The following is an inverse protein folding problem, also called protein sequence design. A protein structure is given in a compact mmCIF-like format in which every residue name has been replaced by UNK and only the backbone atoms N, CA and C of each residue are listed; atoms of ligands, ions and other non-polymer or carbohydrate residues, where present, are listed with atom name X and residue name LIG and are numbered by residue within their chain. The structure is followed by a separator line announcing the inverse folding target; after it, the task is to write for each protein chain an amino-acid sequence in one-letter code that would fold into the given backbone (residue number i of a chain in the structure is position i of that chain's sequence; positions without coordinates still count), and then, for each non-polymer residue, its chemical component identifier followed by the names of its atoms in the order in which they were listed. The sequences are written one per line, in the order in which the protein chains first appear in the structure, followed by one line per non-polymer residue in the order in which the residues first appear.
data_IF_918637294570
#
_entry.id   IF_918637294570
#
_cell.length_a   1.000
_cell.length_b   1.000
_cell.length_c   1.000
_cell.angle_alpha   90.00
_cell.angle_beta   90.00
_cell.angle_gamma   90.00
#
_symmetry.space_group_name_H-M   'P 1'
#
loop_
_entity.id
_entity.type
_entity.pdbx_description
1 polymer ?
#
# COMPACT_ATOMS: atom_id res chain seq x y z
N UNK A 1 -9.43 23.13 7.36
CA UNK A 1 -8.45 22.95 6.74
C UNK A 1 -8.16 22.44 5.38
N UNK A 2 -7.09 23.18 4.94
CA UNK A 2 -6.96 23.28 3.34
C UNK A 2 -6.55 22.10 2.89
N UNK A 3 -6.44 22.20 1.53
CA UNK A 3 -5.31 20.78 0.46
C UNK A 3 -3.85 21.44 1.10
N UNK A 4 -3.00 20.61 1.32
CA UNK A 4 -1.36 20.80 1.55
C UNK A 4 -0.61 19.54 1.07
N UNK A 5 -1.08 18.43 0.57
CA UNK A 5 -0.84 18.25 -1.14
C UNK A 5 -1.72 17.45 -1.93
N UNK A 6 -1.02 17.53 -3.53
CA UNK A 6 -1.67 17.25 -4.62
C UNK A 6 -0.86 16.40 -5.33
N UNK A 7 -1.42 15.08 -5.38
CA UNK A 7 -0.87 13.96 -5.81
C UNK A 7 -1.38 13.85 -7.79
N UNK A 8 -1.43 14.42 -8.46
CA UNK A 8 -1.75 14.39 -9.87
C UNK A 8 -1.32 13.08 -10.50
N UNK A 9 -2.26 12.16 -11.15
CA UNK A 9 -1.89 10.90 -11.86
C UNK A 9 -1.94 11.25 -13.24
N UNK A 10 -1.82 12.14 -13.68
CA UNK A 10 -2.01 12.29 -15.50
C UNK A 10 -1.30 13.53 -15.63
N UNK A 11 0.10 13.96 -15.44
CA UNK A 11 1.13 15.28 -15.22
C UNK A 11 1.46 14.78 -16.08
N UNK A 12 1.40 16.53 -16.58
CA UNK A 12 2.05 16.72 -18.50
C UNK A 12 1.04 16.01 -19.39
N UNK A 13 0.12 15.81 -19.49
CA UNK A 13 -0.84 15.23 -20.63
C UNK A 13 -1.59 16.21 -21.37
N UNK A 14 -1.64 16.53 -22.49
CA UNK A 14 -2.60 17.42 -23.12
C UNK A 14 -3.56 18.33 -22.49
N UNK A 15 -4.14 17.42 -21.28
CA UNK A 15 -5.55 18.05 -20.15
C UNK A 15 -5.11 18.74 -19.20
N UNK A 16 -3.78 18.26 -18.16
CA UNK A 16 -2.77 18.21 -17.69
C UNK A 16 -1.94 19.08 -17.27
N UNK A 17 -2.07 20.36 -17.37
CA UNK A 17 -0.64 21.19 -17.21
C UNK A 17 -0.16 21.89 -16.07
N UNK A 18 -0.73 21.36 -14.98
CA UNK A 18 -0.63 21.65 -13.60
C UNK A 18 0.93 21.26 -13.33
N UNK A 19 1.40 21.43 -12.20
CA UNK A 19 2.91 21.22 -11.76
C UNK A 19 3.12 22.29 -10.15
N UNK A 20 3.95 22.14 -9.23
CA UNK A 20 4.83 22.35 -8.14
C UNK A 20 4.34 24.09 -8.31
N UNK A 21 4.87 24.89 -9.55
CA UNK A 21 4.63 25.99 -9.83
C UNK A 21 3.34 26.76 -10.38
N UNK A 22 2.19 25.84 -9.70
CA UNK A 22 1.10 26.34 -10.08
C UNK A 22 0.38 26.53 -8.36
N UNK A 23 0.55 25.65 -7.77
CA UNK A 23 -0.12 25.77 -6.34
C UNK A 23 0.99 26.06 -5.02
N UNK A 24 2.03 27.15 -5.47
CA UNK A 24 3.22 27.63 -5.11
C UNK A 24 4.11 26.69 -3.75
N UNK A 25 4.02 27.43 -3.01
CA UNK A 25 5.37 27.04 -1.59
C UNK A 25 4.37 26.27 -0.31
N UNK A 26 2.76 26.40 -0.58
CA UNK A 26 2.34 26.17 0.65
C UNK A 26 1.72 24.41 -0.14
N UNK A 27 1.61 24.05 -0.37
CA UNK A 27 1.30 22.94 -1.62
C UNK A 27 2.13 22.26 -2.09
N UNK A 28 2.20 20.73 -1.41
CA UNK A 28 3.16 19.82 -1.99
C UNK A 28 2.61 19.23 -3.06
N UNK A 29 3.35 19.19 -4.49
CA UNK A 29 2.57 18.49 -5.58
C UNK A 29 3.63 17.42 -5.89
N UNK A 30 3.16 16.09 -6.23
CA UNK A 30 4.02 15.16 -7.07
C UNK A 30 3.09 15.02 -8.34
N UNK A 31 3.89 15.24 -9.65
CA UNK A 31 2.94 14.83 -10.72
C UNK A 31 3.40 12.93 -11.40
N UNK A 32 2.78 12.50 -11.77
CA UNK A 32 2.97 10.75 -12.32
C UNK A 32 2.50 11.50 -13.81
N UNK A 33 2.98 11.17 -14.31
CA UNK A 33 3.47 11.33 -16.09
C UNK A 33 2.34 9.96 -16.56
N UNK A 34 1.22 10.11 -16.04
CA UNK A 34 0.96 8.78 -16.79
C UNK A 34 0.00 8.96 -17.83
N UNK A 35 0.03 8.13 -18.81
CA UNK A 35 -0.90 8.04 -20.66
C UNK A 35 -2.20 7.01 -19.83
N UNK A 36 -3.43 7.58 -20.32
CA UNK A 36 -4.03 6.39 -20.50
C UNK A 36 -3.77 5.53 -21.75
N UNK A 37 -2.88 4.54 -21.80
CA UNK A 37 -2.96 3.85 -22.64
C UNK A 37 -2.59 2.35 -22.25
N UNK A 38 -3.41 1.45 -22.79
CA UNK A 38 -2.91 -0.12 -21.84
C UNK A 38 -1.52 -0.37 -21.71
N UNK A 39 -0.59 -0.16 -22.50
CA UNK A 39 0.51 -0.35 -22.54
C UNK A 39 1.23 0.65 -21.38
N UNK A 40 0.54 1.70 -20.93
CA UNK A 40 1.51 2.66 -20.08
C UNK A 40 1.64 1.37 -18.46
N UNK A 41 2.89 1.13 -18.15
CA UNK A 41 3.23 0.84 -16.86
C UNK A 41 3.19 1.50 -15.69
N UNK A 42 1.80 2.08 -15.40
CA UNK A 42 1.72 2.82 -14.27
C UNK A 42 2.89 2.02 -12.63
N UNK A 43 2.85 1.32 -12.46
CA UNK A 43 3.79 0.25 -11.56
C UNK A 43 4.91 1.16 -10.80
N UNK A 44 5.77 1.33 -12.06
CA UNK A 44 7.12 2.02 -12.07
C UNK A 44 6.97 3.70 -10.91
N UNK A 45 5.77 4.02 -10.55
CA UNK A 45 5.36 5.14 -9.96
C UNK A 45 4.81 5.23 -8.51
N UNK A 46 4.30 3.80 -8.37
CA UNK A 46 3.71 3.20 -6.96
C UNK A 46 5.06 3.93 -5.60
N UNK A 47 5.75 3.33 -5.73
CA UNK A 47 6.89 3.57 -4.42
C UNK A 47 6.37 4.95 -4.42
N UNK A 48 6.79 6.11 -5.62
CA UNK A 48 7.39 7.26 -5.23
C UNK A 48 5.84 7.55 -4.69
N UNK A 49 4.65 7.69 -5.01
CA UNK A 49 3.24 7.80 -5.35
C UNK A 49 2.90 7.87 -3.64
N UNK A 50 3.33 6.41 -3.22
CA UNK A 50 3.34 5.57 -1.95
C UNK A 50 4.23 6.39 -0.77
N UNK A 51 5.45 7.21 -1.02
CA UNK A 51 5.99 7.76 -0.51
C UNK A 51 5.71 9.34 -0.19
N UNK A 52 5.51 10.18 -1.37
CA UNK A 52 4.28 11.10 -1.14
C UNK A 52 2.74 11.47 -0.39
N UNK A 53 2.58 10.13 -0.31
CA UNK A 53 0.65 9.99 0.29
C UNK A 53 1.24 10.02 1.89
N UNK A 54 2.30 8.79 2.03
CA UNK A 54 3.14 8.67 3.46
C UNK A 54 3.95 10.14 4.06
N UNK A 55 4.28 10.46 3.51
CA UNK A 55 5.11 11.71 4.01
C UNK A 55 3.79 12.79 4.27
N UNK A 56 2.94 13.29 3.55
CA UNK A 56 1.64 13.86 3.70
C UNK A 56 0.86 13.82 4.65
N UNK A 57 0.61 12.40 4.80
CA UNK A 57 -0.16 11.78 6.25
C UNK A 57 0.78 11.84 7.53
N UNK A 58 1.92 11.92 7.69
CA UNK A 58 3.31 11.83 8.39
C UNK A 58 3.60 13.31 9.19
N UNK A 59 3.28 14.30 8.48
CA UNK A 59 3.08 15.53 8.79
C UNK A 59 2.03 15.93 9.76
N UNK A 60 2.05 16.36 10.85
CA UNK A 60 1.22 17.07 11.68
C UNK A 60 0.68 18.31 11.12
N UNK A 61 -0.69 18.41 10.99
CA UNK A 61 -1.24 19.65 10.21
C UNK A 61 -1.12 21.06 11.08
N UNK A 62 0.68 21.33 11.34
CA UNK A 62 0.93 22.66 12.22
C UNK A 62 1.93 23.42 11.18
N UNK A 63 1.39 24.50 11.30
CA UNK A 63 1.78 25.41 9.84
C UNK A 63 3.19 25.80 10.30
N UNK A 64 3.65 25.29 9.76
CA UNK A 64 5.44 25.44 9.90
C UNK A 64 5.99 26.02 8.75
N UNK A 65 5.83 27.33 8.17
CA UNK A 65 6.11 27.56 6.64
C UNK A 65 7.67 28.46 6.72
N UNK A 66 8.36 26.91 6.99
CA UNK A 66 9.56 27.27 6.50
C UNK A 66 9.83 27.03 5.20
N UNK A 67 10.53 27.99 4.11
CA UNK A 67 10.91 27.40 2.95
C UNK A 67 11.80 26.30 3.10
N UNK A 68 11.37 24.88 2.73
CA UNK A 68 12.43 24.43 2.57
C UNK A 68 13.35 24.29 0.68
N UNK A 69 14.19 24.44 0.90
CA UNK A 69 15.33 24.59 -0.37
C UNK A 69 15.23 22.72 -0.32
N UNK A 70 13.99 22.26 -1.27
CA UNK A 70 14.61 21.12 -1.99
C UNK A 70 15.26 21.07 -3.12
N UNK A 71 16.27 20.37 -2.97
CA UNK A 71 17.15 20.32 -4.52
C UNK A 71 16.05 20.19 -5.89
N UNK A 72 16.20 20.90 -7.20
CA UNK A 72 15.15 20.53 -7.92
C UNK A 72 15.90 19.40 -8.91
N UNK A 73 14.73 18.20 -8.31
CA UNK A 73 14.56 17.25 -9.55
C UNK A 73 13.47 17.56 -10.65
N UNK A 74 15.01 18.18 -11.38
CA UNK A 74 14.48 18.71 -12.71
C UNK A 74 14.13 17.35 -13.57
N UNK A 75 12.23 16.84 -14.00
CA UNK A 75 12.80 15.69 -14.71
C UNK A 75 12.58 16.11 -16.27
N UNK A 76 13.46 14.74 -17.07
CA UNK A 76 14.15 15.02 -18.46
C UNK A 76 12.70 15.52 -19.51
N UNK A 77 12.85 17.09 -19.82
CA UNK A 77 12.11 17.39 -20.78
C UNK A 77 12.62 16.61 -22.12
N UNK A 78 11.14 15.88 -22.69
CA UNK A 78 11.52 14.88 -24.09
C UNK A 78 11.99 16.31 -25.37
N UNK A 79 13.21 16.05 -25.32
CA UNK A 79 13.54 16.90 -26.77
C UNK A 79 14.21 16.11 -27.98
N UNK A 80 13.86 15.68 -28.93
CA UNK A 80 14.48 14.64 -29.89
C UNK A 80 16.24 14.76 -30.39
N UNK A 81 16.47 13.39 -30.46
CA UNK A 81 17.79 13.23 -31.14
C UNK A 81 19.04 14.04 -31.31
N UNK A 82 20.13 13.46 -30.73
CA UNK A 82 21.19 12.98 -30.95
C UNK A 82 22.33 12.59 -30.03
N UNK A 83 23.32 11.71 -30.45
CA UNK A 83 24.30 11.06 -29.64
C UNK A 83 25.15 11.44 -29.23
N UNK A 84 25.20 10.94 -27.71
CA UNK A 84 26.88 10.83 -27.63
C UNK A 84 27.05 10.81 -25.91
N UNK A 85 28.30 9.98 -25.17
CA UNK A 85 28.06 9.33 -24.66
C UNK A 85 28.83 10.44 -22.93
N UNK A 86 28.73 10.12 -22.01
CA UNK A 86 29.75 10.51 -20.97
C UNK A 86 29.02 9.36 -19.56
N UNK A 87 29.59 9.14 -18.68
CA UNK A 87 28.87 8.23 -17.20
C UNK A 87 28.88 9.47 -16.29
N UNK A 88 28.77 8.07 -15.10
CA UNK A 88 29.00 8.71 -13.50
C UNK A 88 27.65 9.53 -12.96
N UNK A 89 26.93 9.11 -12.32
CA UNK A 89 25.79 8.86 -10.78
C UNK A 89 24.30 8.33 -11.10
N UNK A 90 24.67 7.19 -10.77
CA UNK A 90 23.19 6.29 -11.04
C UNK A 90 23.28 6.66 -9.40
N UNK A 91 21.83 8.09 -9.42
CA UNK A 91 20.58 7.43 -8.45
C UNK A 91 20.06 6.37 -8.41
N UNK A 92 20.27 5.62 -7.97
CA UNK A 92 19.23 3.69 -7.82
C UNK A 92 18.20 4.26 -8.24
N UNK A 93 17.59 4.18 -9.06
CA UNK A 93 15.73 4.36 -9.60
C UNK A 93 15.76 3.38 -9.26
N UNK A 94 14.20 3.37 -8.58
CA UNK A 94 13.47 2.14 -8.16
C UNK A 94 13.22 1.60 -9.61
N UNK A 95 13.46 0.20 -9.73
CA UNK A 95 12.99 -0.76 -10.98
C UNK A 95 12.32 -2.03 -10.05
N UNK A 96 10.60 -1.75 -10.62
CA UNK A 96 9.83 -3.10 -10.41
C UNK A 96 10.49 -4.69 -10.67
N UNK A 97 10.72 -5.11 -9.57
CA UNK A 97 11.65 -6.36 -9.45
C UNK A 97 10.82 -7.50 -10.34
N UNK A 98 11.52 -8.25 -10.99
CA UNK A 98 10.82 -9.77 -11.57
C UNK A 98 10.34 -10.42 -10.89
N UNK A 99 9.70 -11.31 -11.54
CA UNK A 99 8.88 -12.26 -10.65
C UNK A 99 9.74 -13.38 -9.79
N UNK A 100 10.74 -13.55 -10.64
CA UNK A 100 11.84 -14.35 -9.33
C UNK A 100 12.60 -13.64 -8.74
N UNK A 101 12.39 -12.19 -8.59
CA UNK A 101 13.89 -11.91 -8.12
C UNK A 101 12.33 -11.56 -6.47
N UNK A 102 11.34 -11.47 -6.75
CA UNK A 102 10.22 -11.34 -6.16
C UNK A 102 9.91 -12.97 -4.74
N UNK A 103 9.99 -13.64 -5.78
CA UNK A 103 9.83 -15.40 -5.28
C UNK A 103 11.16 -15.23 -4.43
N UNK A 104 12.21 -15.03 -4.80
CA UNK A 104 13.67 -15.52 -4.46
C UNK A 104 13.67 -14.30 -2.90
N UNK A 105 12.93 -13.34 -2.99
CA UNK A 105 12.94 -12.27 -1.96
C UNK A 105 11.96 -13.11 -0.70
N UNK A 106 10.84 -13.81 -0.94
CA UNK A 106 10.01 -14.60 -0.43
C UNK A 106 10.89 -15.60 -0.02
N UNK A 107 11.52 -16.47 -0.57
CA UNK A 107 12.01 -17.66 -0.27
C UNK A 107 13.35 -17.39 1.04
N UNK A 108 14.13 -16.08 0.85
CA UNK A 108 15.07 -15.89 1.44
C UNK A 108 14.48 -15.17 3.19
N UNK A 109 13.81 -15.16 2.94
CA UNK A 109 13.20 -14.14 4.39
C UNK A 109 12.87 -14.93 5.35
N UNK A 110 12.33 -15.96 5.34
CA UNK A 110 12.16 -16.76 6.39
C UNK A 110 10.71 -16.86 6.85
N UNK A 111 10.16 -17.60 7.34
CA UNK A 111 8.70 -17.44 8.16
C UNK A 111 9.04 -17.44 9.16
N UNK A 112 8.40 -16.87 10.42
CA UNK A 112 7.72 -17.20 11.69
C UNK A 112 7.69 -18.88 12.10
N UNK A 113 7.63 -19.84 12.30
CA UNK A 113 6.87 -21.46 13.06
C UNK A 113 5.88 -20.48 14.14
N UNK A 114 5.21 -19.84 14.57
CA UNK A 114 4.03 -19.13 15.34
C UNK A 114 3.08 -19.28 14.19
N UNK A 115 1.82 -20.26 15.07
CA UNK A 115 0.53 -19.85 14.55
C UNK A 115 -0.09 -18.64 14.23
N UNK A 116 0.57 -16.66 15.00
CA UNK A 116 0.08 -15.84 14.85
C UNK A 116 1.38 -14.78 14.96
N UNK A 117 1.53 -14.03 14.18
CA UNK A 117 2.75 -13.15 13.78
C UNK A 117 2.27 -11.83 13.80
N UNK A 118 2.63 -10.86 14.68
CA UNK A 118 2.55 -9.33 14.88
C UNK A 118 3.45 -8.94 13.41
N UNK A 119 2.62 -8.62 12.47
CA UNK A 119 3.55 -7.80 11.10
C UNK A 119 3.63 -6.46 10.80
N UNK A 120 2.67 -6.28 11.45
CA UNK A 120 2.51 -4.46 11.34
C UNK A 120 1.69 -4.05 12.61
N UNK A 121 2.00 -3.14 13.34
CA UNK A 121 1.59 -2.56 14.64
C UNK A 121 -0.22 -2.88 14.14
N UNK A 122 -0.94 -3.38 15.16
CA UNK A 122 -2.07 -3.82 15.11
C UNK A 122 -2.23 -5.15 14.42
N UNK A 123 -1.25 -5.36 13.04
CA UNK A 123 -1.83 -6.25 11.99
C UNK A 123 -1.35 -7.57 12.35
N UNK A 124 -2.23 -8.67 12.37
CA UNK A 124 -1.49 -9.89 12.77
C UNK A 124 -1.86 -11.16 11.45
N UNK A 125 -1.30 -12.01 11.01
CA UNK A 125 -1.10 -12.98 10.39
C UNK A 125 -0.84 -14.19 11.08
N UNK A 126 -2.13 -15.07 10.89
CA UNK A 126 -1.90 -16.45 11.43
C UNK A 126 -2.87 -17.33 10.54
N UNK A 127 -2.33 -18.54 11.20
CA UNK A 127 -3.09 -19.80 10.29
C UNK A 127 -4.53 -20.04 11.19
N UNK A 128 -5.03 -21.36 10.83
CA UNK A 128 -6.17 -21.76 10.98
C UNK A 128 -6.12 -22.42 12.61
N UNK A 129 -4.78 -22.56 12.84
CA UNK A 129 -4.87 -23.05 14.71
C UNK A 129 -5.69 -21.38 15.42
N UNK A 130 -4.01 -20.42 14.89
CA UNK A 130 -4.74 -18.98 15.47
C UNK A 130 -6.49 -18.76 15.41
N UNK A 131 -6.72 -19.11 14.19
CA UNK A 131 -8.43 -18.46 14.15
C UNK A 131 -9.64 -19.31 14.78
N UNK A 132 -8.52 -20.36 15.34
CA UNK A 132 -9.85 -20.93 16.24
C UNK A 132 -9.50 -20.79 17.64
N UNK A 133 -8.67 -20.44 17.96
CA UNK A 133 -7.94 -20.40 19.11
C UNK A 133 -8.38 -18.85 20.03
N UNK A 134 -9.96 -18.98 20.37
CA UNK A 134 -10.56 -17.89 21.22
C UNK A 134 -9.63 -17.51 22.37
N UNK A 135 -9.02 -18.33 22.96
CA UNK A 135 -8.30 -17.94 24.55
C UNK A 135 -7.13 -17.15 23.70
N UNK A 136 -6.60 -17.41 22.42
CA UNK A 136 -5.50 -16.23 21.60
C UNK A 136 -5.80 -15.15 21.29
N UNK A 137 -6.73 -15.31 20.50
CA UNK A 137 -7.09 -13.65 20.29
C UNK A 137 -8.02 -12.97 21.03
N UNK A 138 -8.50 -13.07 22.23
CA UNK A 138 -8.67 -12.93 23.61
C UNK A 138 -7.55 -12.25 24.22
N UNK A 139 -6.85 -12.84 24.20
CA UNK A 139 -5.40 -12.53 25.52
C UNK A 139 -4.69 -11.27 24.62
N UNK A 140 -4.53 -11.47 23.39
CA UNK A 140 -4.17 -10.27 22.19
C UNK A 140 -5.37 -9.65 22.13
N UNK A 141 -6.01 -9.25 22.63
CA UNK A 141 -7.74 -8.26 22.65
C UNK A 141 -7.74 -8.16 20.95
N UNK A 142 -8.08 -9.14 19.68
CA UNK A 142 -7.88 -8.77 18.70
C UNK A 142 -9.80 -8.84 18.56
N UNK A 143 -10.11 -7.96 17.63
CA UNK A 143 -11.27 -7.00 17.52
C UNK A 143 -11.90 -7.22 16.15
N UNK A 144 -11.14 -8.01 15.09
CA UNK A 144 -11.16 -8.00 13.73
C UNK A 144 -10.80 -9.12 12.97
N UNK A 145 -11.58 -10.41 12.33
CA UNK A 145 -11.14 -11.40 12.06
C UNK A 145 -11.07 -10.77 9.92
N UNK A 146 -10.21 -11.06 9.64
CA UNK A 146 -10.35 -11.26 8.46
C UNK A 146 -10.18 -12.91 7.60
N UNK A 147 -10.68 -13.76 7.47
CA UNK A 147 -10.27 -14.65 6.66
C UNK A 147 -10.28 -14.85 5.51
N UNK A 148 -9.08 -15.48 4.92
CA UNK A 148 -8.71 -15.29 3.10
C UNK A 148 -8.81 -16.34 2.83
N UNK A 149 -9.52 -17.78 3.65
CA UNK A 149 -9.77 -19.15 3.39
C UNK A 149 -11.00 -19.63 4.50
N UNK A 150 -12.05 -18.64 3.85
CA UNK A 150 -13.10 -19.48 4.60
C UNK A 150 -14.13 -19.87 3.59
N UNK A 151 -15.20 -20.63 4.39
CA UNK A 151 -16.16 -20.97 3.61
C UNK A 151 -16.48 -22.64 3.93
N UNK A 152 -17.36 -23.78 4.03
CA UNK A 152 -17.61 -24.78 4.38
C UNK A 152 -16.59 -25.70 3.97
N UNK A 153 -15.62 -25.63 3.03
CA UNK A 153 -14.98 -26.76 2.54
C UNK A 153 -13.44 -26.53 3.10
N UNK A 154 -13.28 -24.90 4.15
CA UNK A 154 -12.10 -24.61 4.22
C UNK A 154 -11.80 -23.94 5.58
N UNK A 155 -11.03 -22.97 6.09
CA UNK A 155 -11.80 -22.70 8.04
C UNK A 155 -12.73 -21.83 7.65
N UNK A 156 -14.16 -23.11 7.86
CA UNK A 156 -15.47 -22.84 8.52
C UNK A 156 -15.29 -22.05 9.73
N UNK A 157 -15.00 -20.95 9.99
CA UNK A 157 -15.51 -20.45 11.50
C UNK A 157 -16.81 -19.37 11.00
N UNK A 158 -16.94 -19.09 10.37
CA UNK A 158 -18.06 -17.64 9.85
C UNK A 158 -18.31 -16.69 11.23
N UNK A 159 -18.69 -15.49 10.99
CA UNK A 159 -18.77 -14.50 12.62
C UNK A 159 -19.39 -15.24 13.40
N UNK A 160 -20.15 -16.14 13.51
CA UNK A 160 -20.97 -17.30 14.40
C UNK A 160 -20.04 -17.53 15.38
N UNK A 161 -19.07 -18.06 14.73
CA UNK A 161 -17.60 -18.45 15.95
C UNK A 161 -17.12 -17.49 16.92
N UNK A 162 -17.14 -16.69 16.43
CA UNK A 162 -16.79 -15.34 17.54
C UNK A 162 -17.72 -14.38 18.26
N UNK A 163 -18.90 -14.67 18.36
CA UNK A 163 -19.77 -13.93 18.37
C UNK A 163 -20.03 -13.65 20.07
N UNK A 164 -19.48 -14.17 20.87
CA UNK A 164 -19.12 -14.16 22.41
C UNK A 164 -17.71 -13.38 22.35
N UNK A 165 -17.19 -13.41 21.50
CA UNK A 165 -16.04 -12.22 21.51
C UNK A 165 -16.09 -10.78 20.94
N UNK A 166 -17.39 -10.81 20.45
CA UNK A 166 -17.78 -9.59 19.85
C UNK A 166 -17.16 -8.83 18.81
N UNK A 167 -16.39 -9.90 18.00
CA UNK A 167 -15.57 -9.70 17.06
C UNK A 167 -16.30 -8.90 15.50
N UNK A 168 -16.03 -7.95 14.99
CA UNK A 168 -16.34 -8.27 13.53
C UNK A 168 -15.35 -8.98 12.54
N UNK A 169 -16.05 -9.58 11.37
CA UNK A 169 -15.68 -10.68 10.67
C UNK A 169 -15.56 -10.41 9.56
N UNK A 170 -14.87 -10.69 8.52
CA UNK A 170 -14.85 -10.56 6.96
C UNK A 170 -14.15 -11.64 6.30
N UNK A 171 -15.13 -12.64 5.67
CA UNK A 171 -15.09 -13.42 5.53
C UNK A 171 -14.58 -13.49 3.71
N UNK A 172 -13.43 -14.07 3.21
CA UNK A 172 -13.22 -14.62 1.46
C UNK A 172 -12.96 -15.83 1.42
N UNK A 173 -14.00 -16.30 -0.05
CA UNK A 173 -14.03 -17.94 0.12
C UNK A 173 -13.07 -17.45 -1.00
N UNK A 174 -11.69 -17.45 -0.40
CA UNK A 174 -10.12 -17.47 -1.21
C UNK A 174 -9.97 -18.99 -1.56
N UNK A 175 -9.65 -19.65 -2.52
CA UNK A 175 -8.75 -20.59 -3.40
C UNK A 175 -6.94 -20.39 -3.46
N UNK A 176 -6.56 -21.09 -2.41
CA UNK A 176 -4.64 -21.07 -2.70
C UNK A 176 -4.50 -21.58 -3.81
N UNK A 177 -5.14 -21.03 -4.99
CA UNK A 177 -4.46 -21.49 -6.41
C UNK A 177 -4.51 -20.06 -6.84
N UNK A 178 -3.45 -20.22 -7.85
CA UNK A 178 -2.05 -19.46 -9.18
C UNK A 178 -3.55 -18.76 -9.85
N UNK A 179 -4.38 -19.62 -10.82
CA UNK A 179 -5.57 -19.54 -11.37
C UNK A 179 -6.38 -18.36 -10.51
N UNK A 180 -6.70 -18.35 -9.31
CA UNK A 180 -7.85 -17.50 -8.04
C UNK A 180 -7.66 -16.38 -8.72
N UNK A 181 -8.62 -15.21 -9.02
CA UNK A 181 -8.42 -14.11 -8.57
C UNK A 181 -8.42 -13.44 -7.71
N UNK A 182 -7.37 -13.61 -7.07
CA UNK A 182 -7.89 -12.48 -5.35
C UNK A 182 -7.40 -11.14 -5.43
N UNK A 183 -7.09 -10.79 -6.29
CA UNK A 183 -7.07 -8.83 -6.63
C UNK A 183 -8.86 -8.37 -6.68
N UNK A 184 -9.67 -8.78 -6.76
CA UNK A 184 -11.16 -8.58 -6.75
C UNK A 184 -11.17 -8.09 -5.52
N UNK A 185 -10.41 -8.84 -4.23
CA UNK A 185 -10.96 -8.53 -2.80
C UNK A 185 -10.19 -7.46 -2.10
N UNK A 186 -9.18 -6.76 -2.63
CA UNK A 186 -7.66 -6.39 -2.49
C UNK A 186 -8.62 -5.05 -1.59
N UNK A 187 -9.39 -4.50 -2.42
CA UNK A 187 -10.16 -2.83 -2.02
C UNK A 187 -10.95 -3.18 -0.52
N UNK A 188 -12.02 -4.22 -0.86
CA UNK A 188 -12.74 -4.30 0.41
C UNK A 188 -11.87 -4.93 1.47
N UNK A 189 -11.25 -5.89 1.70
CA UNK A 189 -10.48 -6.55 2.14
C UNK A 189 -9.40 -4.82 3.33
N UNK A 190 -8.83 -4.01 2.09
CA UNK A 190 -8.24 -3.27 2.80
C UNK A 190 -8.84 -2.07 3.68
N UNK A 191 -10.12 -2.04 3.21
CA UNK A 191 -11.16 -1.19 3.96
C UNK A 191 -11.71 -1.76 4.97
N UNK A 192 -11.99 -3.34 5.12
CA UNK A 192 -12.38 -3.54 6.36
C UNK A 192 -10.88 -3.18 7.27
N UNK A 193 -9.54 -3.65 6.99
CA UNK A 193 -8.25 -3.31 7.69
C UNK A 193 -8.46 -1.88 8.30
N UNK A 194 -8.49 -0.93 7.58
CA UNK A 194 -8.05 0.36 7.68
C UNK A 194 -9.60 0.76 8.41
N UNK A 195 -10.65 0.58 8.66
CA UNK A 195 -11.74 0.55 9.22
C UNK A 195 -11.41 0.21 10.50
N UNK A 196 -10.53 -0.93 10.83
CA UNK A 196 -10.50 -1.63 12.08
C UNK A 196 -9.83 -0.85 12.61
N UNK A 197 -8.53 -0.70 12.11
CA UNK A 197 -7.38 0.68 12.80
C UNK A 197 -7.60 1.73 13.07
N UNK A 198 -8.85 2.23 12.29
CA UNK A 198 -9.33 3.45 12.92
C UNK A 198 -9.90 3.42 14.33
N UNK A 199 -10.46 2.31 14.41
CA UNK A 199 -10.96 2.00 15.74
C UNK A 199 -10.40 2.19 16.96
N UNK A 200 -10.47 3.13 18.24
CA UNK A 200 -9.27 2.80 19.15
C UNK A 200 -9.36 1.24 19.70
N UNK A 201 -8.12 1.18 19.47
CA UNK A 201 -7.52 -0.66 20.39
C UNK A 201 -7.97 -1.44 19.51
N UNK A 202 -8.17 -0.77 17.59
CA UNK A 202 -8.68 -2.12 16.76
C UNK A 202 -7.26 -2.68 16.53
N UNK A 203 -7.83 -4.35 16.32
CA UNK A 203 -6.52 -5.28 16.29
C UNK A 203 -7.43 -6.15 15.06
#
# INVERSE_FOLDING_TARGET
MGVTHVLNAAHGTAHSHGGQDFYGATIDYHGVPAHDLPSFDISRFFFSAAQFIHDALSTPGEADLTPRVQERSEMPHTREDSSLPGGAGGRDSYETPALPDLQRLCWLRGGSENHLDQVWPNIYLGDAWAARSKTTLQSLSITHILNAADGPYSINTGAKYYQDLQMEYYGVEAFDDPSFDLSVFFYDAAKFIGKALDTSGGK
#
